data_IF_901697587824
#
_entry.id   IF_901697587824
#
_cell.length_a   1.000
_cell.length_b   1.000
_cell.length_c   1.000
_cell.angle_alpha   90.00
_cell.angle_beta   90.00
_cell.angle_gamma   90.00
#
_symmetry.space_group_name_H-M   'P 1'
#
loop_
_entity.id
_entity.type
_entity.pdbx_description
1 polymer ?
#
# COMPACT_ATOMS: atom_id res chain seq x y z
N UNK A 1 31.12 60.31 28.66
CA UNK A 1 32.35 59.86 29.02
C UNK A 1 32.25 58.35 29.17
N UNK A 2 33.20 57.64 28.61
CA UNK A 2 33.45 56.01 28.55
C UNK A 2 32.22 55.77 26.68
N UNK A 3 32.90 55.82 26.24
CA UNK A 3 34.16 54.70 25.35
C UNK A 3 33.40 53.61 25.23
N UNK A 4 32.66 52.83 23.78
CA UNK A 4 33.67 53.73 22.54
C UNK A 4 34.23 52.22 21.80
N UNK A 5 33.69 51.51 20.94
CA UNK A 5 34.22 50.89 20.11
C UNK A 5 33.58 50.17 18.69
N UNK A 6 33.83 50.91 17.77
CA UNK A 6 33.13 50.57 16.15
C UNK A 6 33.32 49.32 15.43
N UNK A 7 32.47 49.02 15.00
CA UNK A 7 32.58 47.99 13.78
C UNK A 7 33.59 47.73 13.12
N UNK A 8 34.31 46.44 12.97
CA UNK A 8 34.64 46.10 11.35
C UNK A 8 34.26 45.81 10.37
N UNK A 9 33.83 45.95 8.56
CA UNK A 9 32.88 45.47 7.74
C UNK A 9 32.93 44.16 7.30
N UNK A 10 32.54 43.86 6.36
CA UNK A 10 32.05 42.18 6.21
C UNK A 10 33.50 42.01 5.28
N UNK A 11 33.97 40.53 5.09
CA UNK A 11 34.93 40.22 4.35
C UNK A 11 34.69 39.97 3.08
N UNK A 12 35.31 40.64 2.00
CA UNK A 12 34.73 40.36 0.65
C UNK A 12 36.32 39.37 0.16
N UNK A 13 35.68 38.30 -0.83
CA UNK A 13 36.48 37.55 -1.86
C UNK A 13 38.10 36.97 -1.78
N UNK A 14 37.80 35.78 -1.32
CA UNK A 14 39.03 35.14 -1.80
C UNK A 14 38.72 33.22 -1.99
N UNK A 15 38.97 33.01 -3.51
CA UNK A 15 39.29 31.77 -3.85
C UNK A 15 38.55 30.70 -3.60
N UNK A 16 38.07 29.33 -4.10
CA UNK A 16 38.27 29.17 -5.40
C UNK A 16 37.43 28.55 -6.39
N UNK A 17 37.44 28.08 -7.50
CA UNK A 17 37.01 26.73 -8.42
C UNK A 17 36.29 25.84 -7.95
N UNK A 18 35.10 25.40 -8.44
CA UNK A 18 34.24 24.05 -8.18
C UNK A 18 33.00 24.99 -9.66
N UNK A 19 33.81 25.09 -10.21
CA UNK A 19 32.60 25.16 -11.39
C UNK A 19 33.39 24.21 -12.76
N UNK A 20 33.37 23.03 -12.72
CA UNK A 20 33.74 22.52 -13.98
C UNK A 20 33.53 20.96 -13.67
N UNK A 21 32.79 20.37 -14.62
CA UNK A 21 32.68 18.91 -14.34
C UNK A 21 31.40 18.25 -13.70
N UNK A 22 29.77 18.33 -14.38
CA UNK A 22 29.27 17.62 -14.48
C UNK A 22 28.81 17.73 -16.53
N UNK A 23 29.28 16.51 -17.07
CA UNK A 23 29.12 16.52 -18.16
C UNK A 23 27.60 15.51 -18.84
N UNK A 24 26.20 16.59 -18.43
CA UNK A 24 25.47 16.27 -19.70
C UNK A 24 24.75 18.00 -19.18
N UNK A 25 25.01 18.46 -20.78
CA UNK A 25 24.60 18.86 -21.79
C UNK A 25 23.65 18.10 -22.01
N UNK A 26 22.66 17.63 -22.12
CA UNK A 26 21.43 16.59 -22.62
C UNK A 26 20.33 18.01 -23.17
N UNK A 27 20.89 18.38 -24.30
CA UNK A 27 20.00 19.12 -25.40
C UNK A 27 18.64 18.59 -25.34
N UNK A 28 17.67 20.11 -25.18
CA UNK A 28 16.34 19.56 -24.68
C UNK A 28 15.49 18.80 -25.57
N UNK A 29 16.17 19.33 -27.13
CA UNK A 29 15.52 18.60 -27.66
C UNK A 29 15.53 17.11 -28.02
N UNK A 30 16.85 16.83 -27.89
CA UNK A 30 17.05 15.21 -27.59
C UNK A 30 16.25 14.83 -26.65
N UNK A 31 16.22 15.25 -25.08
CA UNK A 31 15.36 15.07 -23.93
C UNK A 31 13.81 14.74 -24.25
N UNK A 32 13.44 15.54 -25.15
CA UNK A 32 11.63 15.65 -25.38
C UNK A 32 11.88 14.49 -26.24
N UNK A 33 12.82 14.30 -28.09
CA UNK A 33 12.56 13.01 -28.19
C UNK A 33 12.77 11.93 -27.83
N UNK A 34 13.52 11.77 -26.33
CA UNK A 34 13.86 10.49 -26.09
C UNK A 34 12.43 10.15 -24.98
N UNK A 35 12.18 11.12 -24.48
CA UNK A 35 10.16 11.28 -23.63
C UNK A 35 9.31 10.79 -24.88
N UNK A 36 9.25 10.83 -26.24
CA UNK A 36 8.30 10.73 -26.98
C UNK A 36 8.32 9.43 -27.60
N UNK A 37 9.63 8.98 -27.46
CA UNK A 37 10.14 7.64 -27.73
C UNK A 37 9.79 6.78 -26.79
N UNK A 38 9.77 6.96 -25.94
CA UNK A 38 9.79 5.84 -24.75
C UNK A 38 8.27 5.99 -24.64
N UNK A 39 7.45 6.94 -24.84
CA UNK A 39 5.84 7.19 -24.44
C UNK A 39 5.57 6.04 -25.70
N UNK A 40 5.88 6.54 -26.68
CA UNK A 40 5.30 5.36 -28.20
C UNK A 40 5.67 3.92 -28.15
N UNK A 41 7.37 3.27 -27.28
CA UNK A 41 7.25 2.37 -26.99
C UNK A 41 6.02 1.46 -25.79
N UNK A 42 6.05 2.16 -25.10
CA UNK A 42 5.07 2.16 -24.04
C UNK A 42 3.35 1.51 -24.73
N UNK A 43 3.00 2.49 -25.27
CA UNK A 43 1.89 2.38 -25.87
C UNK A 43 1.58 1.54 -27.30
N UNK A 44 2.82 1.17 -28.07
CA UNK A 44 2.60 -0.45 -28.85
C UNK A 44 2.81 -1.71 -27.77
N UNK A 45 3.68 -1.39 -26.81
CA UNK A 45 3.52 -2.84 -25.96
C UNK A 45 2.34 -2.83 -25.28
N UNK A 46 1.11 -1.61 -25.11
CA UNK A 46 -0.03 -1.70 -24.46
C UNK A 46 -0.86 -2.57 -25.33
N UNK A 47 -0.97 -1.50 -26.60
CA UNK A 47 -1.88 -2.20 -27.63
C UNK A 47 -1.35 -3.64 -28.35
N UNK A 48 -0.04 -3.81 -28.28
CA UNK A 48 0.25 -5.46 -28.46
C UNK A 48 -0.24 -6.17 -27.77
N UNK A 49 -0.35 -6.16 -26.09
CA UNK A 49 -0.64 -6.79 -24.96
C UNK A 49 -2.31 -6.91 -25.49
N UNK A 50 -2.95 -6.03 -25.69
CA UNK A 50 -4.71 -5.82 -25.76
C UNK A 50 -5.07 -6.50 -26.74
N UNK A 51 -4.29 -6.55 -28.14
CA UNK A 51 -4.58 -7.37 -29.62
C UNK A 51 -4.09 -8.84 -29.50
N UNK A 52 -3.30 -9.14 -28.12
CA UNK A 52 -3.42 -10.35 -27.66
C UNK A 52 -4.65 -11.10 -26.48
N UNK A 53 -5.66 -10.26 -26.44
CA UNK A 53 -6.71 -10.58 -25.60
C UNK A 53 -7.36 -12.04 -25.74
N UNK A 54 -7.71 -12.42 -24.87
CA UNK A 54 -7.86 -14.05 -24.48
C UNK A 54 -8.61 -14.89 -25.56
N UNK A 55 -7.67 -15.64 -26.50
CA UNK A 55 -8.48 -16.47 -26.94
C UNK A 55 -10.01 -16.81 -26.45
N UNK A 56 -11.08 -16.97 -27.57
CA UNK A 56 -12.57 -16.91 -27.28
C UNK A 56 -12.48 -18.26 -26.54
N UNK A 57 -12.95 -18.94 -25.63
CA UNK A 57 -13.13 -20.06 -25.45
C UNK A 57 -14.71 -20.31 -25.79
N UNK A 58 -15.19 -21.59 -26.85
CA UNK A 58 -15.66 -21.85 -27.31
C UNK A 58 -17.29 -22.41 -26.54
N UNK A 59 -18.47 -22.15 -27.27
CA UNK A 59 -19.75 -22.69 -26.59
C UNK A 59 -19.77 -23.95 -26.40
N UNK A 60 -20.23 -23.93 -24.92
CA UNK A 60 -20.91 -25.40 -24.68
C UNK A 60 -21.94 -25.89 -25.48
N UNK A 61 -22.07 -27.40 -26.13
CA UNK A 61 -23.00 -27.65 -26.38
C UNK A 61 -24.11 -28.30 -25.20
N UNK A 62 -25.50 -27.83 -25.41
CA UNK A 62 -26.39 -28.80 -24.15
C UNK A 62 -26.22 -29.99 -24.23
N UNK A 63 -26.33 -30.75 -23.31
CA UNK A 63 -26.34 -31.86 -22.74
C UNK A 63 -28.17 -32.81 -22.80
N UNK A 64 -28.02 -33.45 -23.78
CA UNK A 64 -29.19 -34.35 -23.89
C UNK A 64 -28.89 -36.05 -23.95
N UNK A 65 -29.03 -36.58 -22.47
CA UNK A 65 -29.57 -38.03 -22.60
C UNK A 65 -28.90 -38.95 -22.93
N UNK A 66 -27.99 -40.06 -21.98
CA UNK A 66 -27.64 -41.36 -22.46
C UNK A 66 -29.14 -42.41 -22.20
N UNK A 67 -28.94 -43.45 -22.54
CA UNK A 67 -28.03 -44.43 -22.31
C UNK A 67 -28.17 -45.62 -23.17
N UNK A 68 -26.66 -46.68 -22.86
CA UNK A 68 -27.05 -47.89 -23.13
C UNK A 68 -27.33 -48.68 -24.31
N UNK A 69 -26.10 -49.94 -24.95
CA UNK A 69 -25.70 -50.44 -24.52
C UNK A 69 -24.98 -51.20 -25.70
N UNK A 70 -23.75 -52.23 -26.01
CA UNK A 70 -23.31 -53.46 -25.71
C UNK A 70 -22.05 -53.78 -26.40
N UNK A 71 -20.99 -54.64 -25.64
CA UNK A 71 -19.77 -55.14 -25.48
C UNK A 71 -19.53 -55.98 -27.23
N UNK A 72 -17.99 -56.26 -27.30
CA UNK A 72 -17.56 -57.31 -27.15
C UNK A 72 -16.55 -56.70 -28.38
N UNK A 73 -15.22 -57.57 -27.30
CA UNK A 73 -13.59 -57.46 -27.34
C UNK A 73 -12.91 -58.34 -28.59
N UNK A 74 -11.93 -58.02 -28.89
CA UNK A 74 -10.91 -58.56 -29.72
C UNK A 74 -9.70 -58.69 -29.35
N UNK A 75 -8.60 -59.37 -29.15
CA UNK A 75 -7.18 -58.45 -28.82
C UNK A 75 -6.31 -59.43 -29.00
N UNK A 76 -4.94 -58.83 -29.93
CA UNK A 76 -3.61 -59.37 -29.95
C UNK A 76 -2.59 -58.54 -29.44
N UNK A 77 -1.81 -59.17 -28.74
CA UNK A 77 -0.83 -58.39 -27.94
C UNK A 77 0.63 -59.26 -28.65
N UNK A 78 1.94 -59.28 -28.19
CA UNK A 78 2.96 -58.23 -28.07
C UNK A 78 3.99 -58.19 -28.63
N UNK A 79 4.91 -56.83 -28.65
CA UNK A 79 6.89 -56.87 -28.92
C UNK A 79 7.22 -55.90 -28.07
N UNK A 80 7.71 -55.14 -27.02
CA UNK A 80 9.06 -55.59 -26.77
C UNK A 80 10.07 -54.57 -27.52
N UNK A 81 11.15 -54.56 -26.38
CA UNK A 81 12.92 -53.70 -26.77
C UNK A 81 12.89 -52.28 -26.89
N UNK A 82 12.94 -51.87 -25.51
CA UNK A 82 14.05 -51.08 -24.87
C UNK A 82 14.73 -49.89 -25.82
N UNK A 83 14.70 -48.77 -24.97
CA UNK A 83 16.03 -48.45 -24.76
C UNK A 83 15.85 -46.99 -24.28
N UNK A 84 16.89 -46.13 -23.55
CA UNK A 84 17.65 -45.23 -22.97
C UNK A 84 16.78 -44.10 -23.39
N UNK A 85 16.97 -43.51 -22.25
CA UNK A 85 17.60 -41.96 -22.03
C UNK A 85 17.07 -40.63 -22.79
N UNK A 86 16.36 -39.77 -21.95
CA UNK A 86 16.47 -38.30 -22.49
C UNK A 86 15.61 -37.30 -21.70
N UNK A 87 14.84 -36.40 -21.06
CA UNK A 87 14.00 -35.94 -19.69
C UNK A 87 13.64 -35.41 -18.80
N UNK A 88 14.72 -35.35 -18.27
CA UNK A 88 15.01 -34.18 -16.76
C UNK A 88 15.52 -33.19 -16.65
N UNK A 89 15.90 -32.53 -18.44
CA UNK A 89 16.49 -30.91 -18.12
C UNK A 89 15.18 -30.00 -18.24
N UNK A 90 14.43 -30.05 -19.25
CA UNK A 90 13.05 -29.58 -18.94
C UNK A 90 12.69 -28.81 -17.63
N UNK A 91 12.36 -29.83 -16.28
CA UNK A 91 11.81 -29.78 -15.27
C UNK A 91 12.63 -28.73 -14.73
N UNK A 92 13.76 -28.94 -14.39
CA UNK A 92 14.73 -28.20 -13.40
C UNK A 92 14.70 -26.87 -13.74
N UNK A 93 14.78 -26.15 -15.69
CA UNK A 93 14.32 -24.92 -15.54
C UNK A 93 13.25 -24.31 -15.24
N UNK A 94 12.29 -24.68 -15.75
CA UNK A 94 10.95 -24.69 -15.02
C UNK A 94 11.05 -24.26 -13.53
N UNK A 95 11.55 -25.29 -12.57
CA UNK A 95 11.70 -25.14 -11.29
C UNK A 95 12.22 -23.97 -10.83
N UNK A 96 13.49 -24.05 -11.70
CA UNK A 96 14.40 -22.36 -11.40
C UNK A 96 14.16 -20.98 -11.61
N UNK A 97 13.10 -21.54 -12.67
CA UNK A 97 11.95 -19.85 -13.35
C UNK A 97 11.36 -19.87 -12.11
N UNK A 98 10.34 -20.62 -11.67
CA UNK A 98 9.42 -20.61 -10.81
C UNK A 98 10.43 -20.27 -9.96
N UNK A 99 10.91 -20.68 -9.23
CA UNK A 99 12.06 -20.41 -7.71
C UNK A 99 12.63 -18.60 -8.07
N UNK A 100 12.86 -18.17 -9.25
CA UNK A 100 13.42 -16.64 -9.79
C UNK A 100 11.96 -16.31 -9.32
N UNK A 101 11.12 -16.16 -9.61
CA UNK A 101 9.61 -15.86 -9.49
C UNK A 101 8.82 -15.69 -8.37
N UNK A 102 10.18 -16.36 -7.50
CA UNK A 102 9.74 -16.43 -6.06
C UNK A 102 11.01 -16.11 -5.27
N UNK A 103 11.53 -15.14 -6.34
CA UNK A 103 12.60 -14.44 -5.18
C UNK A 103 12.26 -13.73 -4.10
N UNK A 104 12.11 -13.49 -2.79
CA UNK A 104 11.80 -12.42 -1.74
C UNK A 104 12.36 -11.56 -2.25
N UNK A 105 11.85 -10.87 -3.54
CA UNK A 105 12.30 -9.30 -3.47
C UNK A 105 11.73 -8.78 -2.37
N UNK A 106 12.81 -7.72 -1.99
CA UNK A 106 13.05 -7.18 -0.51
C UNK A 106 11.87 -5.70 -1.46
N UNK A 107 10.90 -6.11 -1.04
CA UNK A 107 9.82 -4.84 -1.67
C UNK A 107 10.49 -3.72 -0.76
N UNK A 108 10.35 -2.04 -1.33
CA UNK A 108 10.44 -1.28 -1.05
C UNK A 108 9.36 -0.88 0.27
N UNK A 109 9.07 -0.35 0.68
CA UNK A 109 7.93 0.32 1.60
C UNK A 109 6.99 0.61 0.69
N UNK A 110 7.02 1.74 -0.06
CA UNK A 110 6.45 2.11 -1.26
C UNK A 110 5.87 1.28 -1.92
N UNK A 111 6.65 0.29 -2.54
CA UNK A 111 6.04 -1.09 -3.27
C UNK A 111 4.84 -1.93 -2.60
N UNK A 112 5.04 -2.21 -0.94
CA UNK A 112 4.35 -2.45 -0.17
C UNK A 112 3.06 -2.20 0.17
N UNK A 113 2.98 -0.56 0.24
CA UNK A 113 1.62 -0.23 0.35
C UNK A 113 0.81 0.04 -0.58
N UNK A 114 1.65 -0.17 -2.04
CA UNK A 114 1.26 -0.19 -3.20
C UNK A 114 0.78 -1.08 -3.51
N UNK A 115 0.90 -1.94 -3.33
CA UNK A 115 0.30 -3.14 -3.65
C UNK A 115 -0.55 -3.93 -2.68
N UNK A 116 -0.38 -3.54 -0.80
CA UNK A 116 -1.19 -3.75 -0.02
C UNK A 116 -2.80 -2.92 -0.15
N UNK A 117 -2.88 -1.81 -0.61
CA UNK A 117 -3.48 -0.79 -1.17
C UNK A 117 -5.03 -1.39 -1.78
N UNK A 118 -4.41 -2.08 -3.13
CA UNK A 118 -4.82 -2.62 -4.42
C UNK A 118 -5.52 -1.93 -5.09
N UNK A 119 -5.33 -0.65 -5.12
CA UNK A 119 -5.52 0.70 -6.24
C UNK A 119 -6.79 1.34 -5.83
N UNK A 120 -6.97 1.28 -3.96
CA UNK A 120 -7.99 2.12 -3.51
C UNK A 120 -7.37 3.60 -3.25
N UNK A 121 -7.93 4.95 -3.37
CA UNK A 121 -7.72 6.22 -3.23
C UNK A 121 -7.98 6.62 -2.38
N UNK A 122 -8.90 6.63 -0.76
CA UNK A 122 -9.61 6.63 -0.41
C UNK A 122 -9.06 6.16 1.39
N UNK A 123 -9.02 6.73 2.35
CA UNK A 123 -8.43 5.99 3.70
C UNK A 123 -9.15 6.90 4.09
N UNK A 124 -9.41 5.98 5.38
CA UNK A 124 -9.66 6.28 6.96
C UNK A 124 -8.99 5.75 7.56
N UNK A 125 -8.75 6.33 8.99
CA UNK A 125 -8.04 5.85 9.63
C UNK A 125 -8.01 5.95 11.42
N UNK A 126 -8.77 5.45 12.31
CA UNK A 126 -8.75 6.01 13.77
C UNK A 126 -7.58 6.42 14.18
N UNK A 127 -7.32 7.24 15.12
CA UNK A 127 -5.74 7.77 15.83
C UNK A 127 -5.32 6.81 17.22
N UNK A 128 -6.68 6.36 18.14
CA UNK A 128 -6.09 5.89 19.39
C UNK A 128 -5.69 4.31 18.98
N UNK A 129 -5.17 4.26 19.22
CA UNK A 129 -4.28 2.77 19.19
C UNK A 129 -3.63 2.16 18.28
N UNK A 130 -3.84 2.85 16.85
CA UNK A 130 -3.13 2.81 15.39
C UNK A 130 -2.13 3.44 15.15
N UNK A 131 -2.26 4.77 15.22
CA UNK A 131 -1.08 6.10 15.20
C UNK A 131 -0.77 6.73 16.85
N UNK A 132 -1.09 6.75 17.87
CA UNK A 132 -1.17 6.98 18.86
C UNK A 132 -1.17 5.89 19.59
N UNK A 133 -0.33 5.95 20.52
CA UNK A 133 0.16 5.13 21.63
C UNK A 133 -1.57 4.75 22.65
N UNK A 134 -1.44 5.91 23.08
CA UNK A 134 -2.90 6.16 23.73
C UNK A 134 -3.95 5.36 23.18
N UNK A 135 -4.81 4.93 24.32
CA UNK A 135 -5.87 3.58 23.90
C UNK A 135 -7.74 4.23 24.21
N UNK A 136 -7.70 5.26 25.18
CA UNK A 136 -8.89 5.55 25.80
C UNK A 136 -8.73 7.08 25.06
N UNK A 137 -9.86 7.91 25.30
CA UNK A 137 -10.18 9.15 24.95
C UNK A 137 -9.69 10.10 26.45
N UNK A 138 -10.08 9.34 27.47
CA UNK A 138 -9.19 10.20 28.26
C UNK A 138 -8.01 10.44 28.99
N UNK A 139 -7.47 9.70 27.78
CA UNK A 139 -5.75 9.69 28.21
C UNK A 139 -5.12 10.89 27.28
N UNK A 140 -5.84 11.38 26.48
CA UNK A 140 -5.70 12.61 25.43
C UNK A 140 -5.90 13.65 26.10
N UNK A 141 -6.52 13.84 27.31
CA UNK A 141 -6.49 14.92 28.37
C UNK A 141 -5.20 14.86 29.31
N UNK A 142 -4.21 14.03 29.14
CA UNK A 142 -3.00 14.32 29.82
C UNK A 142 -2.08 14.26 28.84
N UNK A 143 -1.61 13.60 27.52
CA UNK A 143 -0.81 13.56 26.93
C UNK A 143 -1.12 12.69 25.48
N UNK A 144 -0.34 13.50 24.83
CA UNK A 144 -0.40 12.42 23.59
C UNK A 144 0.84 11.70 22.49
N UNK A 145 1.36 10.94 22.16
CA UNK A 145 2.23 10.08 21.76
C UNK A 145 1.73 9.50 20.53
N UNK A 146 2.70 10.00 19.37
CA UNK A 146 2.59 9.86 17.86
C UNK A 146 3.51 8.49 18.07
N UNK A 147 3.16 7.11 17.73
CA UNK A 147 4.07 6.12 17.76
C UNK A 147 5.04 6.47 16.21
N UNK A 148 6.23 6.46 16.32
CA UNK A 148 7.31 6.71 15.22
C UNK A 148 7.77 5.88 14.56
N UNK A 149 6.64 4.84 14.56
CA UNK A 149 6.88 3.37 13.53
C UNK A 149 6.03 3.64 12.28
N UNK A 150 4.73 4.12 12.91
CA UNK A 150 3.99 4.78 11.89
C UNK A 150 4.41 5.86 11.05
N UNK A 151 4.96 6.44 11.20
CA UNK A 151 5.17 8.02 10.71
C UNK A 151 5.22 7.44 9.17
N UNK A 152 6.67 6.82 8.84
CA UNK A 152 6.89 6.67 7.49
C UNK A 152 5.66 5.89 6.68
N UNK A 153 4.91 5.15 7.24
CA UNK A 153 4.30 4.09 6.59
C UNK A 153 3.03 5.18 6.42
N UNK A 154 2.49 5.66 7.18
CA UNK A 154 1.26 6.96 6.94
C UNK A 154 1.85 8.11 5.52
N UNK A 155 3.23 8.20 5.76
CA UNK A 155 3.65 9.30 4.80
C UNK A 155 3.28 8.32 3.36
N UNK A 156 3.65 7.13 3.74
CA UNK A 156 3.81 6.70 2.16
C UNK A 156 2.41 6.42 1.75
N UNK A 157 1.69 5.98 2.31
CA UNK A 157 -0.13 5.89 1.91
C UNK A 157 -0.82 7.31 1.57
N UNK A 158 -0.33 8.59 2.36
CA UNK A 158 -0.24 9.96 1.98
C UNK A 158 -0.09 10.09 0.58
N UNK A 159 0.92 9.39 -0.22
CA UNK A 159 1.48 10.48 -1.31
C UNK A 159 0.61 9.22 -2.61
N UNK A 160 -0.17 8.50 -2.19
CA UNK A 160 -1.29 7.55 -3.09
C UNK A 160 -2.54 7.93 -2.98
N UNK A 161 -3.10 7.67 -1.61
CA UNK A 161 -4.19 7.80 -1.05
C UNK A 161 -4.60 9.23 -0.51
N UNK A 162 -5.91 9.55 -0.76
CA UNK A 162 -6.55 10.88 0.52
C UNK A 162 -6.82 10.50 1.83
N UNK A 163 -6.18 10.80 2.51
CA UNK A 163 -5.83 10.16 3.82
C UNK A 163 -7.15 10.89 4.88
N UNK A 164 -7.74 10.55 5.70
CA UNK A 164 -8.59 11.16 7.23
C UNK A 164 -7.96 10.47 8.17
N UNK A 165 -7.89 11.12 8.58
CA UNK A 165 -7.53 10.51 10.33
C UNK A 165 -8.99 11.18 11.15
N UNK A 166 -9.28 10.03 12.14
CA UNK A 166 -10.60 10.47 12.69
C UNK A 166 -10.40 10.43 14.50
N UNK A 167 -10.70 10.63 15.50
CA UNK A 167 -11.26 10.42 16.55
C UNK A 167 -12.28 10.60 17.74
N UNK A 168 -12.27 10.22 18.51
CA UNK A 168 -13.57 10.25 19.38
C UNK A 168 -12.54 11.24 20.95
N UNK A 169 -12.89 12.67 20.82
CA UNK A 169 -12.75 12.97 22.17
C UNK A 169 -13.25 13.66 22.87
N UNK A 170 -13.22 14.23 24.32
CA UNK A 170 -14.02 14.82 25.45
C UNK A 170 -14.14 16.64 25.69
N UNK A 171 -12.96 16.91 24.62
CA UNK A 171 -13.16 17.85 25.09
C UNK A 171 -11.99 18.95 23.80
N UNK A 172 -11.97 19.92 23.02
CA UNK A 172 -11.60 20.61 22.35
C UNK A 172 -10.06 20.90 22.58
N UNK A 173 -9.56 21.14 24.11
CA UNK A 173 -8.17 21.12 24.40
C UNK A 173 -7.25 19.85 23.92
N UNK A 174 -7.98 18.46 23.83
CA UNK A 174 -7.01 17.26 23.50
C UNK A 174 -7.34 17.39 22.15
N UNK A 175 -8.19 17.81 21.09
CA UNK A 175 -8.10 18.36 19.95
C UNK A 175 -6.66 18.78 19.55
N UNK A 176 -6.69 19.87 20.60
CA UNK A 176 -5.75 20.75 20.18
C UNK A 176 -4.24 20.36 20.30
N UNK A 177 -3.87 18.94 21.51
CA UNK A 177 -3.05 18.56 21.90
C UNK A 177 -2.70 17.36 20.64
N UNK A 178 -3.83 16.72 19.80
CA UNK A 178 -3.83 15.99 19.66
C UNK A 178 -2.80 16.59 17.86
N UNK A 179 -3.59 17.70 17.32
CA UNK A 179 -2.80 18.42 16.31
C UNK A 179 -1.77 18.63 16.98
N UNK A 180 -0.93 19.15 17.60
CA UNK A 180 0.13 19.43 17.80
C UNK A 180 1.33 18.06 17.84
N UNK A 181 0.68 17.62 18.73
CA UNK A 181 1.32 16.10 18.57
C UNK A 181 1.46 15.17 16.90
N UNK A 182 0.35 15.39 16.10
CA UNK A 182 0.81 14.98 15.09
C UNK A 182 1.69 16.07 14.25
N UNK A 183 1.76 17.46 14.36
CA UNK A 183 2.44 18.30 13.81
C UNK A 183 4.05 18.60 14.04
N UNK A 184 4.40 17.52 15.46
CA UNK A 184 5.77 17.62 15.64
C UNK A 184 6.07 16.63 15.04
N UNK A 185 5.62 15.88 15.26
CA UNK A 185 5.88 14.19 14.56
C UNK A 185 6.18 14.39 13.06
N UNK A 186 6.06 15.44 12.52
CA UNK A 186 6.18 15.82 11.20
C UNK A 186 5.45 15.11 10.13
N UNK A 187 3.98 14.99 10.29
CA UNK A 187 3.30 14.25 9.59
C UNK A 187 2.41 15.06 8.65
N UNK A 188 2.12 16.17 8.61
CA UNK A 188 1.70 17.57 8.25
C UNK A 188 2.98 18.41 7.23
N UNK A 189 4.14 17.74 7.66
CA UNK A 189 5.53 18.37 6.81
C UNK A 189 5.59 18.06 5.63
N UNK A 190 6.08 18.48 4.65
CA UNK A 190 6.59 18.42 3.21
C UNK A 190 5.29 17.97 2.27
N UNK A 191 4.25 18.17 2.65
CA UNK A 191 3.31 17.88 1.76
C UNK A 191 2.49 16.43 1.94
N UNK A 192 3.09 15.86 2.87
CA UNK A 192 2.72 14.83 3.81
C UNK A 192 0.56 14.58 4.13
N UNK A 193 0.41 14.64 4.78
CA UNK A 193 -1.17 14.59 5.36
C UNK A 193 -1.67 15.80 5.41
N UNK A 194 -3.08 16.48 5.42
CA UNK A 194 -3.57 17.84 5.05
C UNK A 194 -4.11 17.37 6.95
N UNK A 195 -3.90 18.66 7.40
CA UNK A 195 -4.08 18.96 8.86
C UNK A 195 -5.99 19.36 8.76
N UNK A 196 -6.18 20.12 7.96
CA UNK A 196 -7.91 19.72 7.67
C UNK A 196 -8.47 18.96 7.34
N UNK A 197 -7.90 17.09 7.37
CA UNK A 197 -8.66 16.10 7.30
C UNK A 197 -8.61 15.51 8.47
N UNK A 198 -7.90 15.83 9.81
CA UNK A 198 -7.98 15.23 10.93
C UNK A 198 -9.60 15.93 11.28
N UNK A 199 -10.47 14.66 11.73
CA UNK A 199 -11.72 14.80 11.77
C UNK A 199 -11.95 14.07 13.36
N UNK A 200 -12.52 15.35 14.47
CA UNK A 200 -12.91 14.86 15.75
C UNK A 200 -14.61 15.01 15.97
N UNK A 201 -14.92 13.68 16.85
CA UNK A 201 -16.06 13.68 17.31
C UNK A 201 -16.35 13.33 18.70
N UNK A 202 -17.33 13.41 18.78
CA UNK A 202 -17.78 12.90 21.03
C UNK A 202 -17.97 11.37 20.64
N UNK A 203 -18.06 10.91 19.90
CA UNK A 203 -19.17 9.57 20.48
C UNK A 203 -18.68 8.86 19.06
N UNK A 204 -18.56 7.34 19.07
CA UNK A 204 -18.60 6.32 18.21
C UNK A 204 -19.03 6.40 17.25
N UNK A 205 -20.92 6.59 17.19
CA UNK A 205 -21.49 7.17 16.18
C UNK A 205 -20.89 8.08 14.85
N UNK A 206 -21.01 8.95 15.95
CA UNK A 206 -19.87 10.17 14.96
C UNK A 206 -18.84 9.48 14.52
N UNK A 207 -18.26 8.77 14.69
CA UNK A 207 -16.65 8.27 13.72
C UNK A 207 -17.59 7.18 12.79
N UNK A 208 -18.29 6.58 13.05
CA UNK A 208 -19.14 5.83 12.10
C UNK A 208 -19.83 6.50 11.21
N UNK A 209 -20.27 7.73 11.33
CA UNK A 209 -21.19 8.62 10.26
C UNK A 209 -20.10 9.19 9.65
N UNK A 210 -19.16 9.53 9.68
CA UNK A 210 -17.85 9.90 9.25
C UNK A 210 -17.51 9.30 8.00
N UNK A 211 -17.25 8.03 8.55
CA UNK A 211 -16.44 6.74 7.56
C UNK A 211 -17.61 6.75 6.50
N UNK A 212 -18.88 6.35 7.24
CA UNK A 212 -20.09 6.72 5.68
C UNK A 212 -20.44 7.17 4.74
N UNK A 213 -20.04 8.43 5.24
CA UNK A 213 -20.36 9.93 4.30
C UNK A 213 -18.89 9.82 3.57
N UNK A 214 -17.46 9.43 4.23
CA UNK A 214 -16.37 9.59 3.32
C UNK A 214 -16.55 8.54 1.91
N UNK A 215 -16.92 7.11 2.35
CA UNK A 215 -17.04 6.44 1.40
C UNK A 215 -15.70 6.07 0.99
N UNK A 216 -14.95 5.69 2.57
CA UNK A 216 -12.91 5.05 1.61
C UNK A 216 -13.23 3.83 0.84
N UNK A 217 -12.19 3.69 0.50
CA UNK A 217 -12.06 2.07 -0.25
C UNK A 217 -11.40 1.33 1.15
N UNK A 218 -10.31 2.02 2.40
CA UNK A 218 -9.79 1.53 3.39
C UNK A 218 -10.12 2.23 4.41
N UNK A 219 -10.85 1.78 5.24
CA UNK A 219 -10.52 1.71 6.81
C UNK A 219 -10.42 1.21 8.20
N UNK A 220 -9.68 1.96 8.87
CA UNK A 220 -9.11 1.27 10.12
C UNK A 220 -9.33 1.69 11.26
N UNK A 221 -9.55 0.50 12.61
CA UNK A 221 -10.25 0.97 13.45
C UNK A 221 -9.25 -0.53 14.41
N UNK A 222 -9.71 -0.05 15.62
CA UNK A 222 -9.12 -1.16 17.14
C UNK A 222 -10.79 -1.87 17.62
N UNK A 223 -11.85 -1.39 17.26
CA UNK A 223 -13.22 -1.64 17.67
C UNK A 223 -13.35 -2.44 16.53
N UNK A 224 -14.01 -4.07 16.90
CA UNK A 224 -14.49 -4.87 16.52
C UNK A 224 -16.06 -4.75 15.65
N UNK A 225 -16.82 -3.69 17.04
CA UNK A 225 -18.16 -3.48 16.81
C UNK A 225 -18.48 -2.06 15.56
N UNK A 226 -17.47 -1.24 15.40
CA UNK A 226 -17.18 -0.41 14.29
C UNK A 226 -17.04 -1.32 13.06
N UNK A 227 -15.68 -1.98 12.90
CA UNK A 227 -15.73 -2.48 11.94
C UNK A 227 -16.71 -3.49 11.68
N UNK A 228 -16.93 -4.45 12.57
CA UNK A 228 -18.22 -5.31 11.48
C UNK A 228 -19.91 -4.71 11.46
N UNK A 229 -20.44 -3.13 11.88
CA UNK A 229 -21.05 -2.61 11.43
C UNK A 229 -20.72 -1.81 9.76
N UNK A 230 -19.44 -1.24 9.52
CA UNK A 230 -19.20 -0.82 8.37
C UNK A 230 -18.46 -2.40 7.20
N UNK A 231 -18.51 -2.92 7.74
CA UNK A 231 -18.44 -4.33 6.70
C UNK A 231 -19.05 -4.14 5.20
N UNK A 232 -20.25 -3.90 5.22
CA UNK A 232 -20.87 -4.05 4.36
C UNK A 232 -21.23 -3.01 3.69
N UNK A 233 -20.42 -1.69 3.78
CA UNK A 233 -20.23 0.01 2.76
C UNK A 233 -18.43 -0.12 2.58
N UNK A 234 -17.30 -1.03 3.19
CA UNK A 234 -16.22 -0.36 3.08
C UNK A 234 -15.65 -1.29 2.07
N UNK A 235 -14.40 -1.36 1.20
CA UNK A 235 -14.19 -1.77 -0.02
C UNK A 235 -13.23 -3.18 0.87
N UNK A 236 -12.36 -2.30 1.87
CA UNK A 236 -11.20 -3.24 2.36
C UNK A 236 -11.14 -2.61 4.02
N UNK A 237 -10.98 -3.24 5.10
CA UNK A 237 -10.98 -2.97 6.24
C UNK A 237 -9.77 -3.58 7.15
N UNK A 238 -9.53 -2.73 7.54
CA UNK A 238 -7.90 -3.40 8.65
C UNK A 238 -8.54 -3.31 10.17
N UNK A 239 -8.75 -4.50 10.74
CA UNK A 239 -8.88 -4.40 12.45
C UNK A 239 -7.33 -4.30 13.17
N UNK A 240 -7.09 -3.37 13.63
CA UNK A 240 -6.33 -3.58 14.36
C UNK A 240 -6.42 -4.30 15.84
N UNK A 241 -5.76 -5.28 15.89
CA UNK A 241 -6.34 -6.19 17.21
C UNK A 241 -4.53 -6.98 18.00
N UNK A 242 -4.02 -6.72 19.06
CA UNK A 242 -2.65 -7.54 19.55
C UNK A 242 -3.37 -8.73 19.29
N UNK A 243 -4.72 -9.51 19.74
CA UNK A 243 -4.92 -10.70 19.44
C UNK A 243 -5.59 -10.94 18.00
N UNK A 244 -4.87 -11.81 17.25
CA UNK A 244 -5.74 -12.39 15.96
C UNK A 244 -7.31 -12.72 15.53
N UNK A 245 -8.04 -11.98 16.01
CA UNK A 245 -9.33 -12.11 15.57
C UNK A 245 -9.43 -13.12 14.61
N UNK A 246 -10.57 -13.98 15.46
CA UNK A 246 -11.84 -14.41 14.01
C UNK A 246 -12.05 -13.86 12.62
N UNK A 247 -11.98 -14.38 11.82
CA UNK A 247 -12.43 -13.25 10.23
C UNK A 247 -13.78 -12.71 10.28
N UNK A 248 -14.08 -11.98 10.39
CA UNK A 248 -15.56 -11.66 10.57
C UNK A 248 -16.05 -11.42 9.49
N UNK A 249 -15.17 -11.19 8.15
CA UNK A 249 -15.95 -11.03 6.73
C UNK A 249 -14.80 -10.70 5.76
N UNK A 250 -15.06 -11.23 4.13
CA UNK A 250 -14.00 -11.54 3.52
C UNK A 250 -13.62 -9.90 3.17
N UNK A 251 -13.58 -9.11 3.40
CA UNK A 251 -13.05 -7.81 3.61
C UNK A 251 -12.20 -7.43 4.96
N UNK A 252 -12.37 -7.89 5.72
CA UNK A 252 -12.12 -7.75 7.08
C UNK A 252 -10.30 -8.26 7.52
N UNK A 253 -9.80 -7.88 7.23
CA UNK A 253 -8.25 -8.02 7.51
C UNK A 253 -8.11 -7.88 9.27
N UNK A 254 -6.75 -8.20 9.78
CA UNK A 254 -6.34 -8.62 10.61
C UNK A 254 -5.16 -8.16 11.05
N UNK A 255 -4.37 -7.57 11.33
CA UNK A 255 -2.38 -7.11 12.31
C UNK A 255 -2.77 -6.32 13.81
N UNK A 256 -2.03 -7.00 14.24
CA UNK A 256 -1.66 -6.17 15.46
C UNK A 256 -1.22 -4.31 15.63
N UNK A 257 -0.45 -4.06 14.25
CA UNK A 257 -0.41 -2.58 14.35
C UNK A 257 -0.19 -2.33 12.33
N UNK A 258 0.42 -1.18 12.32
CA UNK A 258 -0.44 -0.63 10.98
C UNK A 258 0.97 -1.16 10.03
N UNK A 259 2.32 -0.70 10.87
CA UNK A 259 3.43 -1.09 10.17
C UNK A 259 3.69 -2.26 10.06
N UNK A 260 3.10 -3.35 10.91
CA UNK A 260 3.86 -5.16 10.52
C UNK A 260 2.49 -5.39 9.32
N UNK A 261 1.37 -4.82 9.29
CA UNK A 261 0.69 -4.59 7.88
C UNK A 261 1.27 -4.70 6.49
N UNK A 262 1.47 -3.33 6.66
CA UNK A 262 2.26 -2.45 5.57
C UNK A 262 3.43 -2.68 5.43
N UNK A 263 4.66 -3.11 6.03
CA UNK A 263 5.74 -3.18 6.32
C UNK A 263 6.51 -4.42 6.17
N UNK A 264 5.00 -4.99 5.31
CA UNK A 264 5.90 -6.86 5.35
C UNK A 264 6.06 -8.15 5.88
N UNK A 265 5.76 -7.53 7.27
CA UNK A 265 6.32 -8.30 8.71
C UNK A 265 5.33 -9.62 8.57
N UNK A 266 4.04 -9.74 8.03
CA UNK A 266 2.76 -10.56 7.55
C UNK A 266 3.13 -11.42 6.91
N UNK A 267 4.06 -11.60 6.16
CA UNK A 267 4.74 -12.60 5.09
C UNK A 267 5.48 -13.69 5.58
N UNK A 268 5.58 -13.43 6.89
CA UNK A 268 6.26 -14.96 7.63
C UNK A 268 5.30 -15.47 8.09
#
# INVERSE_FOLDING_TARGET
AFLGFPLPPPPTLFSARYADRLPFDLDRQKLRSLTTLAAISITLLFAWKMLRGPQEQPPRPRRRIAPSSSNTSTRSRPGALTTTDACSSADSRAHEAVNQLFQPVNLTLEQLVKHKLSGGRRFTCRLLGVILEETAPEELQNHVTVKPSVVEVLLEIAKICDVYLMECVLDDESEGKVLSALSEAGLFAGGGLIKDKVLFCSTDNGRTSFVRQLEPDWHIDTSPEIVHQLARFIKYQLHISPQRPERTASNVFSAPSLEQYFGGLDQR
#
